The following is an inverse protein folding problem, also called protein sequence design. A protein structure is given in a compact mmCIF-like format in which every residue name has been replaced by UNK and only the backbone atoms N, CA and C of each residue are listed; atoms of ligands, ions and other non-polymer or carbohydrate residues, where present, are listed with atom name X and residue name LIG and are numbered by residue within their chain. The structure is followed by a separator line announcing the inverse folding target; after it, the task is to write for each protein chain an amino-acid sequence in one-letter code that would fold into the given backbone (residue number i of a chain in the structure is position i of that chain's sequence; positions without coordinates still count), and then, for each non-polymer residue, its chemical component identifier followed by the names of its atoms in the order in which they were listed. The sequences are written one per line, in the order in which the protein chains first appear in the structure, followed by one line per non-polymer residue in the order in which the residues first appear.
data_IF_273417125657
#
_entry.id   IF_273417125657
#
_cell.length_a   1.000
_cell.length_b   1.000
_cell.length_c   1.000
_cell.angle_alpha   90.00
_cell.angle_beta   90.00
_cell.angle_gamma   90.00
#
_symmetry.space_group_name_H-M   'P 1'
#
loop_
_entity.id
_entity.type
_entity.pdbx_description
1 polymer ?
#
# COMPACT_ATOMS: atom_id res chain seq x y z
N UNK A 1 -14.60 -16.64 29.31
CA UNK A 1 -13.41 -16.64 28.57
C UNK A 1 -13.84 -15.57 26.85
N UNK A 2 -13.56 -14.94 27.05
CA UNK A 2 -12.70 -13.83 25.53
C UNK A 2 -11.89 -12.52 26.39
N UNK A 3 -10.75 -12.99 25.66
CA UNK A 3 -9.98 -12.05 25.32
C UNK A 3 -8.57 -12.55 24.98
N UNK A 4 -8.45 -12.23 23.72
CA UNK A 4 -7.34 -12.38 22.98
C UNK A 4 -7.33 -11.51 21.69
N UNK A 5 -7.68 -10.32 22.58
CA UNK A 5 -7.21 -9.10 21.06
C UNK A 5 -5.61 -8.86 20.80
N UNK A 6 -5.81 -9.84 19.76
CA UNK A 6 -4.24 -9.49 18.91
C UNK A 6 -3.97 -8.12 18.24
N UNK A 7 -3.22 -6.94 19.51
CA UNK A 7 -2.61 -6.14 18.68
C UNK A 7 -1.81 -6.05 17.74
N UNK A 8 -2.19 -6.30 16.63
CA UNK A 8 -1.44 -6.01 15.04
C UNK A 8 -0.94 -5.00 15.37
N UNK A 9 0.61 -5.32 16.56
CA UNK A 9 1.66 -4.18 16.67
C UNK A 9 2.02 -3.95 14.69
N UNK A 10 1.37 -2.63 14.30
CA UNK A 10 2.03 -2.63 12.71
C UNK A 10 3.27 -2.09 13.24
N UNK A 11 4.79 -2.56 12.55
CA UNK A 11 5.87 -2.01 12.55
C UNK A 11 6.00 -0.52 12.05
N UNK A 12 6.21 0.44 12.89
CA UNK A 12 6.16 1.55 12.47
C UNK A 12 6.55 1.89 11.22
N UNK A 13 4.79 2.70 11.37
CA UNK A 13 4.54 4.03 10.06
C UNK A 13 5.50 4.64 9.99
N UNK A 14 7.03 4.80 9.69
CA UNK A 14 7.62 6.04 9.99
C UNK A 14 7.83 6.81 8.95
N UNK A 15 6.75 7.73 8.70
CA UNK A 15 6.34 8.85 7.98
C UNK A 15 7.45 9.65 7.83
N UNK A 16 7.97 8.90 6.47
CA UNK A 16 9.87 9.76 5.78
C UNK A 16 9.70 10.17 4.42
N UNK A 17 8.78 10.97 4.66
CA UNK A 17 8.76 12.13 3.10
C UNK A 17 8.03 13.80 3.77
N UNK A 18 8.22 13.96 4.95
CA UNK A 18 8.01 15.61 4.71
C UNK A 18 9.11 16.54 3.97
N UNK A 19 8.43 16.30 2.63
CA UNK A 19 9.35 17.61 1.71
C UNK A 19 7.80 18.51 1.14
N UNK A 20 7.68 19.63 1.52
CA UNK A 20 7.27 20.76 1.53
C UNK A 20 5.89 20.42 0.94
N UNK A 21 5.02 20.17 1.66
CA UNK A 21 3.81 20.07 1.42
C UNK A 21 2.89 21.42 1.82
N UNK A 22 1.86 21.41 0.71
CA UNK A 22 1.10 22.69 0.47
C UNK A 22 0.05 22.12 1.73
N UNK A 23 -0.78 23.45 2.12
CA UNK A 23 -2.03 22.90 2.71
C UNK A 23 -2.91 21.88 2.03
N UNK A 24 -2.89 21.92 1.02
CA UNK A 24 -3.92 21.28 0.43
C UNK A 24 -3.50 19.18 0.04
N UNK A 25 -2.29 19.33 0.87
CA UNK A 25 -1.60 18.31 -0.01
C UNK A 25 -1.39 17.58 1.37
N UNK A 26 -1.16 17.99 2.59
CA UNK A 26 -1.49 17.23 4.01
C UNK A 26 -3.28 17.09 4.11
N UNK A 27 -4.04 17.48 3.36
CA UNK A 27 -5.66 17.26 3.57
C UNK A 27 -5.85 15.78 2.53
N UNK A 28 -4.73 15.91 1.34
CA UNK A 28 -4.66 14.29 0.33
C UNK A 28 -4.19 13.22 1.29
N UNK A 29 -3.06 13.75 1.82
CA UNK A 29 -2.34 12.92 2.62
C UNK A 29 -2.81 12.29 3.89
N UNK A 30 -3.59 12.86 4.89
CA UNK A 30 -4.32 12.80 5.94
C UNK A 30 -5.71 11.90 5.22
N UNK A 31 -6.26 11.91 4.31
CA UNK A 31 -7.46 10.81 3.47
C UNK A 31 -6.86 10.32 2.80
N UNK A 32 -5.57 10.07 2.35
CA UNK A 32 -5.00 8.83 1.63
C UNK A 32 -4.48 7.72 2.60
N UNK A 33 -4.02 8.28 3.71
CA UNK A 33 -3.77 7.24 5.11
C UNK A 33 -4.76 6.98 5.44
N UNK A 34 -6.07 7.88 5.99
CA UNK A 34 -7.22 6.96 6.25
C UNK A 34 -8.05 6.45 5.54
N UNK A 35 -7.68 6.34 4.19
CA UNK A 35 -8.45 5.51 2.60
C UNK A 35 -7.73 3.82 3.03
N UNK A 36 -6.23 4.25 3.12
CA UNK A 36 -5.43 2.84 2.90
C UNK A 36 -5.52 2.09 4.19
N UNK A 37 -5.84 2.94 5.33
CA UNK A 37 -5.95 2.18 6.77
C UNK A 37 -7.16 1.31 6.61
N UNK A 38 -8.39 1.39 6.33
CA UNK A 38 -9.54 0.94 5.99
C UNK A 38 -9.05 -0.33 4.75
N UNK A 39 -8.84 0.46 4.27
CA UNK A 39 -8.61 -1.01 3.40
C UNK A 39 -7.59 -2.38 3.62
N UNK A 40 -6.24 -1.67 4.35
CA UNK A 40 -5.40 -2.68 5.17
C UNK A 40 -6.17 -3.54 5.90
N UNK A 41 -7.36 -2.77 6.99
CA UNK A 41 -8.04 -3.61 7.90
C UNK A 41 -9.00 -4.39 7.14
N UNK A 42 -9.64 -4.03 6.02
CA UNK A 42 -10.95 -4.89 5.44
C UNK A 42 -10.09 -6.31 5.22
N UNK A 43 -8.70 -6.09 4.13
CA UNK A 43 -7.77 -7.19 3.55
C UNK A 43 -7.65 -8.12 5.01
N UNK A 44 -7.04 -7.54 5.61
CA UNK A 44 -6.19 -8.20 6.81
C UNK A 44 -7.95 -9.15 7.28
N UNK A 45 -7.44 -10.38 7.19
CA UNK A 45 -8.46 -11.57 7.42
C UNK A 45 -9.93 -12.04 6.35
N UNK A 46 -9.62 -11.22 5.58
CA UNK A 46 -10.51 -11.49 4.22
C UNK A 46 -9.48 -11.96 3.13
N UNK A 47 -8.18 -11.75 3.22
CA UNK A 47 -6.75 -12.34 2.47
C UNK A 47 -6.51 -13.18 2.85
N UNK A 48 -6.10 -14.48 2.32
CA UNK A 48 -5.08 -15.65 3.21
C UNK A 48 -3.74 -15.24 3.20
N UNK A 49 -3.18 -14.53 4.03
CA UNK A 49 -1.49 -14.27 3.45
C UNK A 49 -1.29 -12.79 3.09
N UNK A 50 -2.48 -11.81 3.25
CA UNK A 50 -1.94 -10.83 2.95
C UNK A 50 -1.47 -10.37 4.44
N UNK A 51 -0.69 -9.38 4.50
CA UNK A 51 0.19 -8.70 5.59
C UNK A 51 0.06 -7.38 5.88
N UNK A 52 0.52 -6.90 5.14
CA UNK A 52 0.72 -4.85 4.89
C UNK A 52 0.36 -4.64 3.58
N UNK A 53 0.17 -3.15 3.61
CA UNK A 53 0.45 -3.09 1.88
C UNK A 53 1.21 -1.14 2.41
N UNK A 54 1.59 -0.36 1.61
CA UNK A 54 1.96 0.18 1.22
C UNK A 54 1.95 1.41 0.15
N UNK A 55 2.32 3.09 0.49
CA UNK A 55 1.47 3.81 -0.80
C UNK A 55 2.83 4.59 -1.35
N UNK A 56 3.34 5.23 -2.89
CA UNK A 56 3.89 6.01 -3.42
C UNK A 56 3.53 6.95 -3.61
N UNK A 57 3.51 7.94 -3.32
CA UNK A 57 2.66 9.16 -4.12
C UNK A 57 3.70 10.43 -4.72
N UNK A 58 3.57 10.53 -5.77
CA UNK A 58 4.44 11.78 -5.81
C UNK A 58 3.43 13.13 -6.26
N UNK A 59 3.48 14.00 -5.30
CA UNK A 59 2.28 14.68 -4.88
C UNK A 59 2.15 15.81 -6.16
N UNK A 60 3.23 15.88 -6.86
CA UNK A 60 3.92 16.84 -8.27
C UNK A 60 2.78 16.33 -9.20
N UNK A 61 2.33 15.19 -9.23
CA UNK A 61 1.99 14.17 -10.60
C UNK A 61 0.72 13.63 -9.67
N UNK A 62 -0.28 14.20 -8.63
CA UNK A 62 -1.42 13.58 -8.02
C UNK A 62 -2.24 13.67 -8.92
N UNK A 63 -3.66 12.97 -9.20
CA UNK A 63 -3.43 10.93 -8.80
C UNK A 63 -2.38 10.37 -9.44
N UNK A 64 -2.06 10.73 -10.41
CA UNK A 64 -1.82 9.32 -11.20
C UNK A 64 -0.28 8.99 -11.21
N UNK A 65 0.40 9.50 -10.30
CA UNK A 65 1.62 9.19 -9.65
C UNK A 65 1.48 8.13 -8.34
N UNK A 66 0.30 8.16 -7.95
CA UNK A 66 0.04 7.05 -6.93
C UNK A 66 0.21 5.75 -7.20
N UNK A 67 1.02 5.06 -6.36
CA UNK A 67 1.17 3.94 -6.49
C UNK A 67 0.86 3.03 -4.79
N UNK A 68 0.28 1.35 -5.19
CA UNK A 68 0.33 1.51 -4.04
C UNK A 68 0.57 -0.03 -4.06
N UNK A 69 1.34 -0.61 -3.14
CA UNK A 69 1.75 -1.88 -3.01
C UNK A 69 1.44 -2.96 -1.67
N UNK A 70 0.84 -4.09 -2.53
CA UNK A 70 0.14 -4.50 -1.07
C UNK A 70 1.17 -6.35 -1.35
N UNK A 71 1.71 -6.29 -0.10
CA UNK A 71 2.08 -7.24 0.32
C UNK A 71 1.98 -8.46 1.05
N UNK A 72 2.46 -9.52 0.43
CA UNK A 72 2.15 -11.13 1.27
C UNK A 72 3.33 -11.64 1.80
N UNK A 73 2.73 -12.55 3.27
CA UNK A 73 3.61 -13.36 3.22
C UNK A 73 4.58 -14.19 2.75
N UNK A 74 4.27 -15.13 1.60
CA UNK A 74 4.84 -15.62 1.08
C UNK A 74 4.25 -15.07 -0.59
N UNK A 75 5.23 -16.13 -1.56
CA UNK A 75 5.22 -16.23 -3.09
C UNK A 75 3.23 -17.15 -3.37
N UNK A 76 3.25 -17.78 -2.62
CA UNK A 76 2.75 -18.80 -3.04
C UNK A 76 0.92 -18.52 -2.29
N UNK A 77 1.44 -17.96 -1.34
CA UNK A 77 -0.15 -16.72 -1.20
C UNK A 77 -0.78 -15.93 -2.53
N UNK A 78 0.76 -15.26 -2.30
CA UNK A 78 0.29 -14.09 -3.74
C UNK A 78 -0.48 -14.93 -4.94
N UNK A 79 0.13 -15.71 -5.50
CA UNK A 79 0.16 -16.64 -6.48
C UNK A 79 -1.79 -17.06 -6.38
N UNK A 80 -2.11 -18.09 -4.89
CA UNK A 80 -3.20 -18.41 -4.68
C UNK A 80 -4.39 -17.08 -4.35
N UNK A 81 -4.01 -15.89 -4.37
CA UNK A 81 -4.65 -14.64 -4.67
C UNK A 81 -4.90 -13.98 -5.81
N UNK A 82 -3.65 -13.97 -6.87
CA UNK A 82 -3.99 -13.88 -8.10
C UNK A 82 -4.85 -15.01 -8.66
N UNK A 83 -4.54 -16.17 -8.83
CA UNK A 83 -5.48 -17.46 -9.50
C UNK A 83 -6.96 -17.50 -8.79
N UNK A 84 -7.10 -17.05 -7.62
CA UNK A 84 -8.09 -16.56 -6.93
C UNK A 84 -9.47 -15.41 -7.42
N UNK A 85 -8.50 -14.78 -8.31
CA UNK A 85 -8.93 -13.24 -8.47
C UNK A 85 -8.87 -12.60 -7.37
N UNK A 86 -8.44 -12.66 -6.00
CA UNK A 86 -8.72 -11.53 -5.15
C UNK A 86 -7.76 -10.05 -5.78
N UNK A 87 -7.07 -10.26 -7.02
CA UNK A 87 -6.30 -8.95 -7.05
C UNK A 87 -7.85 -7.96 -7.46
N UNK A 88 -8.53 -8.62 -8.06
CA UNK A 88 -10.29 -7.52 -8.63
C UNK A 88 -10.75 -7.02 -6.97
N UNK A 89 -10.64 -7.63 -5.88
CA UNK A 89 -11.19 -7.32 -4.72
C UNK A 89 -10.10 -6.51 -3.69
N UNK A 90 -8.82 -6.39 -4.46
CA UNK A 90 -8.16 -5.13 -3.67
C UNK A 90 -8.39 -3.82 -4.92
N UNK A 91 -8.58 -3.88 -6.11
CA UNK A 91 -8.73 -3.12 -7.12
C UNK A 91 -10.15 -2.34 -6.60
N UNK A 92 -11.21 -3.23 -6.32
CA UNK A 92 -12.61 -2.71 -5.84
C UNK A 92 -12.02 -1.79 -4.94
N UNK A 93 -11.52 -2.06 -3.54
CA UNK A 93 -11.47 -2.66 -2.42
C UNK A 93 -10.93 -0.66 -2.23
N UNK A 94 -9.95 -0.63 -2.98
CA UNK A 94 -8.84 0.60 -3.13
C UNK A 94 -9.57 1.67 -3.47
N UNK A 95 -10.29 1.45 -5.04
CA UNK A 95 -10.89 2.70 -5.36
C UNK A 95 -12.10 3.12 -4.70
N UNK A 96 -12.68 2.18 -4.28
CA UNK A 96 -13.73 2.33 -2.97
C UNK A 96 -13.41 4.03 -1.80
N UNK A 97 -12.36 3.50 -1.38
CA UNK A 97 -11.77 3.47 -0.51
C UNK A 97 -11.27 4.97 -0.67
N UNK A 98 -10.58 5.07 -1.75
CA UNK A 98 -9.84 6.36 -2.43
C UNK A 98 -11.23 7.50 -2.46
N UNK A 99 -11.58 6.56 -3.40
CA UNK A 99 -13.22 7.71 -3.94
C UNK A 99 -14.18 8.27 -2.99
N UNK A 100 -14.30 7.45 -1.65
CA UNK A 100 -14.81 8.16 -0.81
C UNK A 100 -14.46 9.75 -0.03
N UNK A 101 -12.88 9.61 -0.23
CA UNK A 101 -11.98 10.66 0.01
C UNK A 101 -12.20 11.63 -0.94
N UNK A 102 -12.41 11.62 -2.14
CA UNK A 102 -12.19 12.07 -3.62
C UNK A 102 -10.97 12.17 -3.63
N UNK A 103 -10.93 10.98 -4.13
CA UNK A 103 -8.92 10.58 -4.61
C UNK A 103 -9.78 9.34 -6.07
N UNK A 104 -9.68 9.84 -7.12
CA UNK A 104 -9.73 8.94 -8.57
C UNK A 104 -8.71 8.76 -8.78
N UNK A 105 -8.83 7.28 -9.10
CA UNK A 105 -7.35 6.44 -9.70
C UNK A 105 -8.20 6.34 -11.38
N UNK A 106 -6.97 6.51 -12.17
CA UNK A 106 -7.84 6.83 -13.54
C UNK A 106 -7.47 5.01 -14.07
N UNK A 107 -6.05 4.27 -13.19
CA UNK A 107 -5.15 3.62 -13.93
C UNK A 107 -5.18 2.74 -12.77
N UNK A 108 -6.20 2.19 -12.01
CA UNK A 108 -6.01 0.91 -10.55
C UNK A 108 -5.13 0.06 -11.22
N UNK A 109 -4.82 -0.76 -12.07
CA UNK A 109 -3.88 -1.95 -12.61
C UNK A 109 -2.56 -1.40 -12.54
N UNK A 110 -2.64 -0.16 -13.04
CA UNK A 110 -1.08 0.46 -13.08
C UNK A 110 -0.58 0.80 -11.66
N UNK A 111 -1.15 1.15 -10.62
CA UNK A 111 -1.10 2.10 -9.52
C UNK A 111 -0.98 1.27 -8.58
N UNK A 112 -1.50 -0.13 -8.49
CA UNK A 112 -1.81 -1.08 -7.24
C UNK A 112 -1.40 -2.50 -7.88
N UNK A 113 0.30 -2.66 -7.24
CA UNK A 113 1.18 -3.48 -7.39
C UNK A 113 1.14 -4.94 -6.37
N UNK A 114 1.12 -5.59 -6.22
CA UNK A 114 1.47 -6.78 -5.32
C UNK A 114 3.02 -7.46 -5.62
N UNK A 115 3.28 -7.51 -4.11
CA UNK A 115 4.76 -8.18 -3.62
C UNK A 115 4.71 -9.24 -2.05
N UNK A 116 5.72 -9.76 -2.20
CA UNK A 116 5.72 -10.67 -1.01
C UNK A 116 7.05 -10.04 -0.26
N UNK A 117 7.17 -10.86 0.96
CA UNK A 117 8.37 -10.31 1.92
C UNK A 117 9.04 -11.53 1.95
N UNK A 118 8.48 -12.61 1.15
CA UNK A 118 9.62 -13.96 0.84
C UNK A 118 10.49 -13.44 -0.30
N UNK A 119 9.90 -12.43 -1.56
CA UNK A 119 10.80 -11.92 -2.25
C UNK A 119 11.62 -10.93 -2.08
N UNK A 120 11.23 -9.99 -0.83
CA UNK A 120 11.68 -9.16 -0.29
C UNK A 120 13.00 -9.68 0.14
N UNK A 121 12.93 -10.68 0.85
CA UNK A 121 14.05 -11.35 1.67
C UNK A 121 14.78 -12.09 1.01
N UNK A 122 14.33 -12.15 -0.25
CA UNK A 122 14.98 -13.48 -1.35
C UNK A 122 16.04 -12.39 -2.12
N UNK A 123 15.57 -10.94 -2.32
CA UNK A 123 16.23 -10.41 -3.36
C UNK A 123 17.29 -9.16 -2.59
N UNK A 124 17.04 -8.51 -1.51
CA UNK A 124 17.00 -7.34 -0.94
C UNK A 124 17.39 -8.14 0.47
N UNK A 125 17.29 -9.35 1.22
CA UNK A 125 17.40 -9.31 2.73
C UNK A 125 16.58 -8.37 3.72
N UNK A 126 15.54 -8.38 3.16
CA UNK A 126 14.20 -8.02 4.09
C UNK A 126 13.91 -6.53 4.22
N UNK A 127 14.94 -5.78 3.17
CA UNK A 127 15.03 -4.38 3.09
C UNK A 127 13.92 -3.71 2.21
N UNK A 128 12.70 -3.73 2.55
CA UNK A 128 11.55 -2.62 2.15
C UNK A 128 12.31 -1.49 1.02
N UNK A 129 12.93 -0.42 2.31
CA UNK A 129 13.04 0.57 1.80
C UNK A 129 14.00 0.75 0.67
N UNK A 130 15.26 -0.39 0.49
CA UNK A 130 16.10 -0.20 -1.04
C UNK A 130 14.74 -0.64 -2.05
N UNK A 131 13.83 -1.46 -1.83
CA UNK A 131 12.93 -2.58 -2.70
C UNK A 131 11.76 -1.26 -3.15
N UNK A 132 11.66 -0.47 -2.29
CA UNK A 132 10.61 0.75 -2.36
C UNK A 132 11.23 2.07 -3.28
N UNK A 133 12.37 2.13 -2.49
CA UNK A 133 13.08 3.57 -3.57
C UNK A 133 13.37 3.14 -4.75
N UNK A 134 13.15 2.52 -5.38
CA UNK A 134 13.09 1.61 -6.80
C UNK A 134 11.99 2.05 -7.62
N UNK A 135 10.97 2.02 -6.68
CA UNK A 135 9.48 2.10 -7.39
C UNK A 135 9.10 3.72 -6.70
N UNK A 136 9.78 4.67 -5.96
CA UNK A 136 10.04 6.15 -5.96
C UNK A 136 10.70 6.62 -7.15
N UNK A 137 10.08 7.57 -7.96
CA UNK A 137 10.50 8.22 -9.59
C UNK A 137 11.75 9.14 -8.81
N UNK A 138 12.91 8.39 -9.07
CA UNK A 138 14.20 9.20 -8.89
C UNK A 138 13.80 11.07 -8.59
N UNK A 139 13.87 11.17 -7.46
CA UNK A 139 14.26 12.62 -7.08
C UNK A 139 15.97 12.35 -7.05
N UNK A 140 16.18 13.00 -8.34
CA UNK A 140 17.86 12.93 -8.85
C UNK A 140 17.62 14.22 -7.83
N UNK A 141 18.21 14.23 -6.49
CA UNK A 141 18.77 15.11 -5.49
C UNK A 141 20.64 15.54 -6.61
N UNK A 142 20.51 16.68 -7.02
CA UNK A 142 21.71 17.31 -7.70
C UNK A 142 22.16 18.08 -6.80
#
# INVERSE_FOLDING_TARGET
MVESSREVTLPACSSLLCIFMKKSDKKIDNALRSALTNVCEAALGKVDGFVWLTHVVNYNAFPNSLKIICVFETDEALANAIGAKQDDFFYLLINRELSAVNIQLNKLRQQVGFDTEEACERSHGGKWNERLAKLQPSMKLH
#
